data_IF_628207121109
#
_entry.id   IF_628207121109
#
_cell.length_a   1.000
_cell.length_b   1.000
_cell.length_c   1.000
_cell.angle_alpha   90.00
_cell.angle_beta   90.00
_cell.angle_gamma   90.00
#
_symmetry.space_group_name_H-M   'P 1'
#
loop_
_entity.id
_entity.type
_entity.pdbx_description
1 polymer ?
#
# COMPACT_ATOMS: atom_id res chain seq x y z
N UNK A 1 -8.45 17.97 -4.33
CA UNK A 1 -8.77 18.46 -5.41
C UNK A 1 -8.52 17.17 -6.83
N UNK A 2 -9.53 16.44 -7.33
CA UNK A 2 -9.41 15.80 -7.82
C UNK A 2 -9.31 15.74 -9.36
N UNK A 3 -8.35 15.69 -10.39
CA UNK A 3 -8.12 15.80 -11.23
C UNK A 3 -8.99 14.73 -11.93
N UNK A 4 -9.29 15.11 -13.37
CA UNK A 4 -10.18 14.01 -14.27
C UNK A 4 -9.16 13.46 -15.73
N UNK A 5 -8.39 12.43 -14.87
CA UNK A 5 -7.22 11.52 -15.65
C UNK A 5 -7.78 10.48 -17.02
N UNK A 6 -8.93 10.90 -16.98
CA UNK A 6 -9.86 9.84 -18.12
C UNK A 6 -9.55 9.58 -19.57
N UNK A 7 -8.72 11.38 -20.16
CA UNK A 7 -8.36 10.71 -21.22
C UNK A 7 -6.58 10.07 -21.06
N UNK A 8 -6.34 10.67 -19.94
CA UNK A 8 -4.66 10.17 -20.10
C UNK A 8 -4.31 8.51 -19.73
N UNK A 9 -5.71 8.29 -18.98
CA UNK A 9 -5.76 6.68 -18.41
C UNK A 9 -6.01 5.78 -20.06
N UNK A 10 -6.54 6.59 -21.27
CA UNK A 10 -6.41 6.04 -22.51
C UNK A 10 -5.11 5.83 -23.32
N UNK A 11 -4.16 6.83 -22.85
CA UNK A 11 -3.47 7.10 -23.70
C UNK A 11 -2.04 6.22 -22.96
N UNK A 12 -1.78 6.08 -21.70
CA UNK A 12 -1.17 5.37 -21.01
C UNK A 12 -1.16 3.83 -21.37
N UNK A 13 0.06 3.20 -21.20
CA UNK A 13 -0.24 1.31 -20.88
C UNK A 13 -0.46 1.14 -20.21
N UNK A 14 -1.32 0.44 -19.57
CA UNK A 14 -1.85 -0.67 -18.77
C UNK A 14 -0.07 -1.10 -17.73
N UNK A 15 -0.27 -0.76 -16.71
CA UNK A 15 0.92 -2.25 -15.86
C UNK A 15 0.21 -2.84 -15.45
N UNK A 16 0.49 -4.23 -16.08
CA UNK A 16 0.02 -5.69 -15.27
C UNK A 16 0.69 -6.31 -14.10
N UNK A 17 0.66 -5.49 -12.86
CA UNK A 17 1.36 -6.00 -12.05
C UNK A 17 0.33 -7.43 -11.27
N UNK A 18 1.15 -8.95 -10.91
CA UNK A 18 0.28 -9.94 -10.40
C UNK A 18 -0.29 -9.53 -9.04
N UNK A 19 -1.56 -9.43 -9.17
CA UNK A 19 -1.87 -9.46 -7.84
C UNK A 19 -2.39 -10.38 -7.34
N UNK A 20 -2.37 -10.94 -6.59
CA UNK A 20 -3.15 -11.83 -5.61
C UNK A 20 -4.27 -12.17 -5.50
N UNK A 21 -4.56 -13.57 -6.15
CA UNK A 21 -5.97 -13.74 -6.20
C UNK A 21 -6.56 -13.48 -4.80
N UNK A 22 -8.08 -13.09 -4.79
CA UNK A 22 -8.62 -13.28 -3.25
C UNK A 22 -8.93 -14.60 -2.88
N UNK A 23 -9.35 -15.53 -3.93
CA UNK A 23 -9.36 -16.80 -3.56
C UNK A 23 -7.93 -17.01 -3.16
N UNK A 24 -6.83 -17.20 -3.33
CA UNK A 24 -5.71 -17.95 -2.86
C UNK A 24 -5.46 -17.24 -1.63
N UNK A 25 -5.94 -15.74 -1.08
CA UNK A 25 -5.57 -14.81 -0.37
C UNK A 25 -6.48 -15.80 1.11
N UNK A 26 -7.88 -15.96 0.60
CA UNK A 26 -9.00 -16.40 1.38
C UNK A 26 -9.07 -17.78 1.90
N UNK A 27 -8.23 -18.72 1.27
CA UNK A 27 -7.66 -20.18 1.37
C UNK A 27 -6.32 -20.14 2.46
N UNK A 28 -5.41 -18.72 2.34
CA UNK A 28 -4.34 -18.28 3.40
C UNK A 28 -5.28 -17.71 4.55
N UNK A 29 -6.18 -16.93 4.74
CA UNK A 29 -6.96 -16.48 5.57
C UNK A 29 -7.70 -17.72 6.52
N UNK A 30 -8.10 -18.54 5.97
CA UNK A 30 -8.88 -19.86 5.75
C UNK A 30 -7.77 -20.71 7.31
N UNK A 31 -6.55 -20.78 6.87
CA UNK A 31 -5.80 -21.83 7.65
C UNK A 31 -5.70 -21.32 8.99
N UNK A 32 -5.26 -19.85 8.60
CA UNK A 32 -5.00 -18.79 9.94
C UNK A 32 -6.05 -18.83 11.35
N UNK A 33 -5.40 -19.01 12.38
CA UNK A 33 -5.97 -18.75 13.82
C UNK A 33 -6.65 -17.74 14.53
N UNK A 34 -5.61 -16.59 13.80
CA UNK A 34 -5.72 -15.12 13.81
C UNK A 34 -5.40 -14.69 12.82
N UNK A 35 -6.21 -13.63 12.63
CA UNK A 35 -5.67 -12.26 11.67
C UNK A 35 -5.93 -10.68 11.93
N UNK A 36 -4.99 -10.26 11.64
CA UNK A 36 -5.45 -9.02 11.51
C UNK A 36 -4.85 -8.11 10.41
N UNK A 37 -5.86 -6.84 10.45
CA UNK A 37 -5.88 -6.03 9.34
C UNK A 37 -5.13 -5.02 9.38
N UNK A 38 -4.40 -5.07 8.37
CA UNK A 38 -3.31 -3.08 8.71
C UNK A 38 -4.09 -2.44 7.50
N UNK A 39 -4.56 -1.16 7.10
CA UNK A 39 -4.81 -0.56 6.48
C UNK A 39 -3.61 0.70 5.76
N UNK A 40 -3.26 0.71 4.88
CA UNK A 40 -2.03 1.59 4.29
C UNK A 40 -2.83 3.33 4.23
N UNK A 41 -3.27 4.08 5.45
CA UNK A 41 -3.81 5.53 5.67
C UNK A 41 -2.82 6.19 4.13
N UNK A 42 -3.29 6.41 3.24
CA UNK A 42 -2.78 7.52 2.42
C UNK A 42 -1.59 6.71 1.70
N UNK A 43 -1.27 5.70 1.27
CA UNK A 43 -0.21 5.06 1.07
C UNK A 43 -0.13 5.25 -0.40
N UNK A 44 -0.76 5.72 -1.36
CA UNK A 44 -0.53 6.39 -2.63
C UNK A 44 0.03 7.69 -2.94
N UNK A 45 -0.71 8.64 -1.96
CA UNK A 45 -0.03 10.06 -1.74
C UNK A 45 1.33 10.26 -1.19
N UNK A 46 2.29 9.00 -1.18
CA UNK A 46 3.18 9.15 -0.08
C UNK A 46 4.25 9.22 -1.44
N UNK A 47 3.89 8.66 -2.03
CA UNK A 47 5.31 8.28 -3.48
C UNK A 47 5.58 9.98 -4.36
N UNK A 48 6.75 10.00 -3.97
CA UNK A 48 6.80 11.25 -5.41
C UNK A 48 6.76 10.82 -6.69
N UNK A 49 6.11 12.05 -7.51
CA UNK A 49 6.18 11.55 -9.31
C UNK A 49 6.93 11.54 -9.51
N UNK A 50 7.49 10.97 -10.72
CA UNK A 50 8.75 11.58 -11.50
C UNK A 50 8.69 12.92 -12.19
N UNK A 51 9.94 13.50 -12.94
CA UNK A 51 9.42 14.49 -13.44
C UNK A 51 8.44 14.88 -14.82
N UNK A 52 9.10 13.74 -15.60
CA UNK A 52 7.46 13.27 -16.80
C UNK A 52 6.13 13.16 -16.30
N UNK A 53 5.92 12.41 -15.42
CA UNK A 53 5.08 12.44 -14.74
C UNK A 53 4.23 13.24 -14.12
N UNK A 54 5.12 14.13 -13.58
CA UNK A 54 4.18 15.43 -13.29
C UNK A 54 3.77 16.48 -14.52
N UNK A 55 4.58 16.52 -15.48
CA UNK A 55 3.71 17.09 -16.63
C UNK A 55 2.70 16.91 -17.55
N UNK A 56 2.63 15.55 -17.26
CA UNK A 56 1.79 14.89 -17.83
C UNK A 56 0.15 14.74 -16.90
N UNK A 57 0.59 14.74 -15.71
CA UNK A 57 -0.36 15.17 -14.85
C UNK A 57 -0.91 16.70 -14.27
N UNK A 58 -0.53 17.35 -14.92
CA UNK A 58 -0.65 18.90 -15.08
C UNK A 58 -2.49 18.81 -14.79
N UNK A 59 -2.33 19.98 -13.85
CA UNK A 59 -4.45 20.04 -14.00
C UNK A 59 -4.21 21.53 -14.33
N UNK A 60 -5.34 22.01 -15.05
CA UNK A 60 -5.67 23.49 -15.05
C UNK A 60 -6.79 23.81 -14.39
N UNK A 61 -6.66 24.86 -13.39
CA UNK A 61 -7.61 25.07 -12.40
C UNK A 61 -7.72 26.44 -13.17
N UNK A 62 -8.88 27.36 -12.43
CA UNK A 62 -9.17 29.21 -13.41
C UNK A 62 -8.09 29.61 -12.59
N UNK A 63 -7.29 29.50 -11.54
CA UNK A 63 -6.12 30.04 -10.78
C UNK A 63 -4.77 29.76 -11.80
N UNK A 64 -4.57 29.01 -13.03
CA UNK A 64 -3.67 28.55 -13.46
C UNK A 64 -3.39 27.15 -13.39
N UNK A 65 -2.11 26.61 -13.87
CA UNK A 65 -2.06 25.25 -14.08
C UNK A 65 -1.22 24.95 -12.78
N UNK A 66 -1.46 23.47 -12.33
CA UNK A 66 -0.68 23.30 -11.11
C UNK A 66 -0.51 21.42 -11.41
N UNK A 67 0.24 21.56 -10.85
CA UNK A 67 1.35 20.04 -10.83
C UNK A 67 1.06 19.29 -9.80
N UNK A 68 0.88 17.75 -9.79
CA UNK A 68 0.92 16.90 -9.09
C UNK A 68 2.56 16.77 -8.61
N UNK A 69 3.01 16.99 -6.82
CA UNK A 69 4.31 16.12 -6.66
C UNK A 69 4.04 14.56 -6.29
N UNK A 70 2.68 14.12 -5.49
CA UNK A 70 2.68 12.85 -5.34
C UNK A 70 1.80 12.20 -6.40
N UNK A 71 1.41 11.06 -6.64
CA UNK A 71 0.61 10.15 -7.11
C UNK A 71 -0.89 10.75 -6.60
N UNK A 72 -1.57 11.46 -7.56
CA UNK A 72 -3.27 11.64 -7.55
C UNK A 72 -3.71 10.45 -7.88
N UNK A 73 -5.12 10.52 -6.39
CA UNK A 73 -5.89 9.61 -7.25
C UNK A 73 -6.63 9.26 -8.92
N UNK A 74 -7.02 8.65 -9.17
CA UNK A 74 -7.72 8.43 -10.48
C UNK A 74 -6.76 7.80 -11.51
N UNK A 75 -5.55 7.67 -11.46
CA UNK A 75 -4.32 7.30 -12.50
C UNK A 75 -4.69 5.85 -12.28
N UNK A 76 -4.30 4.53 -13.55
CA UNK A 76 -4.81 3.25 -14.06
C UNK A 76 -3.74 2.32 -13.16
N UNK A 77 -2.25 3.34 -13.00
CA UNK A 77 -1.44 2.28 -13.02
C UNK A 77 -1.05 2.43 -11.69
N UNK A 78 -1.73 3.34 -11.10
CA UNK A 78 -0.95 4.03 -9.63
C UNK A 78 -1.47 2.19 -8.50
N UNK A 79 -2.20 1.61 -9.11
CA UNK A 79 -2.89 0.23 -7.94
C UNK A 79 -1.58 -0.85 -8.24
N UNK A 80 -1.19 -0.76 -8.99
CA UNK A 80 -0.16 -1.96 -10.28
C UNK A 80 1.34 -1.33 -9.28
N UNK A 81 1.47 0.06 -9.29
CA UNK A 81 2.97 0.54 -9.22
C UNK A 81 2.89 0.39 -7.46
N UNK A 82 1.93 0.64 -6.52
CA UNK A 82 1.91 0.45 -5.15
C UNK A 82 1.87 -0.95 -4.55
N UNK A 83 1.47 -1.94 -5.29
CA UNK A 83 1.10 -3.52 -5.31
C UNK A 83 2.68 -4.02 -5.27
N UNK A 84 3.71 -3.59 -6.60
CA UNK A 84 4.94 -4.16 -6.64
C UNK A 84 5.99 -3.43 -5.63
N UNK A 85 5.85 -1.94 -5.30
CA UNK A 85 6.62 -1.90 -3.99
C UNK A 85 6.12 -2.35 -2.92
N UNK A 86 4.75 -2.81 -2.61
CA UNK A 86 4.95 -3.36 -1.18
C UNK A 86 5.31 -4.88 -1.63
N UNK A 87 4.88 -5.84 -2.42
CA UNK A 87 6.16 -6.89 -2.59
C UNK A 87 7.44 -6.78 -2.78
N UNK A 88 8.22 -5.31 -3.09
CA UNK A 88 9.79 -6.16 -2.80
C UNK A 88 9.83 -5.48 -1.20
N UNK A 89 9.38 -4.47 -0.73
CA UNK A 89 9.99 -4.13 1.12
C UNK A 89 9.46 -5.59 1.40
N UNK A 90 8.72 -5.81 1.50
CA UNK A 90 7.64 -7.36 2.24
C UNK A 90 8.13 -8.77 1.35
N UNK A 91 9.31 -8.32 0.81
CA UNK A 91 9.62 -9.79 -0.25
C UNK A 91 9.61 -11.09 0.71
N UNK A 92 10.24 -10.68 1.38
CA UNK A 92 10.37 -11.80 2.81
C UNK A 92 9.19 -12.18 3.40
N UNK A 93 8.62 -11.67 3.60
CA UNK A 93 7.27 -12.04 4.49
C UNK A 93 5.78 -12.29 3.62
N UNK A 94 6.35 -12.24 2.50
CA UNK A 94 5.28 -12.77 1.93
C UNK A 94 5.76 -14.30 1.66
N UNK A 95 7.09 -14.62 1.37
CA UNK A 95 7.92 -15.72 0.76
C UNK A 95 7.66 -16.42 2.12
N UNK A 96 7.51 -16.14 3.19
CA UNK A 96 7.17 -16.55 4.45
C UNK A 96 5.61 -17.47 5.04
N UNK A 97 4.71 -16.29 3.79
CA UNK A 97 3.31 -16.36 3.92
C UNK A 97 2.55 -16.28 5.23
N UNK A 98 3.00 -15.71 6.01
CA UNK A 98 2.57 -15.09 7.23
C UNK A 98 1.87 -13.72 6.88
N UNK A 99 2.19 -13.37 6.19
CA UNK A 99 1.50 -11.49 5.64
C UNK A 99 1.26 -11.59 4.16
N UNK A 100 -0.11 -11.46 3.56
CA UNK A 100 -0.83 -11.16 2.62
C UNK A 100 -1.06 -9.50 2.27
N UNK A 101 -0.67 -9.16 1.00
CA UNK A 101 -0.53 -7.97 0.59
C UNK A 101 -1.77 -7.27 -0.46
N UNK A 102 -2.66 -6.84 -0.07
CA UNK A 102 -3.77 -6.59 -1.44
C UNK A 102 -3.78 -5.11 -1.42
N UNK A 103 -3.11 -4.57 -2.54
CA UNK A 103 -3.41 -3.40 -2.41
C UNK A 103 -2.98 -2.35 -1.17
N UNK A 104 -3.68 -1.42 -1.00
CA UNK A 104 -3.73 -1.22 0.48
C UNK A 104 -3.82 -1.33 1.79
N UNK A 105 -4.43 -2.99 1.72
CA UNK A 105 -4.89 -3.67 3.07
C UNK A 105 -3.42 -4.81 3.18
N UNK A 106 -2.51 -4.71 4.10
CA UNK A 106 -2.04 -5.24 4.57
C UNK A 106 -2.31 -6.69 5.70
N UNK A 107 -2.49 -7.50 5.87
CA UNK A 107 -3.29 -8.81 6.18
C UNK A 107 -1.83 -9.62 7.01
N UNK A 108 -1.89 -9.86 8.22
CA UNK A 108 -0.74 -10.64 9.01
C UNK A 108 -2.07 -11.81 9.61
N UNK A 109 -1.35 -12.93 8.95
CA UNK A 109 -2.03 -14.09 9.92
C UNK A 109 -0.84 -15.14 10.52
N UNK A 110 -1.65 -15.59 11.89
CA UNK A 110 -0.69 -16.44 12.47
C UNK A 110 -1.63 -17.28 13.63
N UNK A 111 -0.64 -18.78 13.66
CA UNK A 111 -1.71 -19.75 14.39
C UNK A 111 -1.22 -19.59 15.89
N UNK A 112 -0.52 -19.04 16.57
CA UNK A 112 -0.46 -18.65 18.26
C UNK A 112 -0.65 -17.52 18.71
N UNK A 113 -1.15 -17.01 19.48
CA UNK A 113 -1.48 -15.77 20.26
C UNK A 113 0.09 -15.40 20.74
N UNK A 114 0.80 -16.05 21.21
CA UNK A 114 2.03 -15.93 21.85
C UNK A 114 2.84 -15.06 20.88
N UNK A 115 3.19 -15.07 19.60
CA UNK A 115 3.86 -14.21 19.28
C UNK A 115 3.64 -12.71 19.31
N UNK A 116 2.81 -12.44 19.93
CA UNK A 116 2.49 -10.59 19.96
C UNK A 116 2.81 -10.52 21.93
N UNK A 117 3.23 -11.53 22.44
CA UNK A 117 3.17 -11.07 23.85
C UNK A 117 4.13 -11.85 24.58
N UNK A 118 4.98 -12.07 23.90
CA UNK A 118 6.41 -13.03 24.82
C UNK A 118 7.84 -12.24 24.33
N UNK A 119 7.58 -10.87 23.85
CA UNK A 119 9.02 -10.47 23.66
C UNK A 119 8.83 -9.17 24.41
N UNK A 120 9.59 -8.79 25.35
CA UNK A 120 9.43 -7.12 25.23
C UNK A 120 9.76 -5.98 24.65
N UNK A 121 10.40 -6.91 23.46
CA UNK A 121 10.85 -6.21 22.22
C UNK A 121 10.02 -6.16 21.24
N UNK A 122 9.37 -4.95 20.94
CA UNK A 122 8.16 -4.84 20.13
C UNK A 122 8.08 -5.15 18.78
N UNK A 123 7.07 -5.92 18.06
CA UNK A 123 6.98 -6.66 17.08
C UNK A 123 7.92 -6.04 15.55
N UNK A 124 8.42 -6.90 15.03
CA UNK A 124 9.69 -6.14 14.05
C UNK A 124 8.90 -5.15 12.96
N UNK A 125 7.34 -5.00 12.97
CA UNK A 125 7.24 -4.37 12.20
C UNK A 125 6.74 -3.14 12.87
N UNK A 126 7.06 -3.08 14.33
CA UNK A 126 6.75 -1.64 15.01
C UNK A 126 8.34 -1.07 15.18
N UNK A 127 8.96 -1.86 15.55
CA UNK A 127 10.81 -1.42 14.96
C UNK A 127 10.79 -0.96 13.90
N UNK A 128 10.24 -1.61 12.65
CA UNK A 128 10.57 -0.79 11.52
C UNK A 128 10.16 0.28 10.92
N UNK A 129 8.92 1.05 11.84
CA UNK A 129 8.19 1.48 11.85
C UNK A 129 8.91 3.61 12.56
N UNK A 130 9.98 2.67 13.98
CA UNK A 130 10.42 3.69 14.47
C UNK A 130 11.95 4.26 13.41
N UNK A 131 12.27 3.12 12.44
CA UNK A 131 13.63 3.67 11.94
C UNK A 131 13.05 4.02 10.09
N UNK A 132 12.11 4.20 10.00
CA UNK A 132 11.46 4.84 8.68
C UNK A 132 10.76 6.31 9.04
N UNK A 133 11.12 7.49 8.45
CA UNK A 133 10.98 8.73 8.65
C UNK A 133 9.85 9.07 9.67
N UNK A 134 9.04 10.16 9.59
CA UNK A 134 7.85 10.62 10.39
C UNK A 134 6.90 10.17 9.85
N UNK A 135 7.00 10.34 8.21
CA UNK A 135 5.72 10.24 7.54
C UNK A 135 4.87 9.11 7.77
N UNK A 136 5.36 7.63 8.74
CA UNK A 136 4.67 6.46 8.77
C UNK A 136 3.65 6.85 9.92
N UNK A 137 3.79 7.57 10.88
CA UNK A 137 3.25 7.84 11.64
C UNK A 137 1.44 7.64 12.07
N UNK A 138 1.21 7.73 10.79
CA UNK A 138 -0.36 7.93 10.54
C UNK A 138 -1.11 6.47 10.23
N UNK A 139 -0.11 5.23 10.11
CA UNK A 139 -1.18 4.37 10.35
C UNK A 139 -1.26 3.63 10.56
N UNK A 140 -1.37 3.51 12.32
CA UNK A 140 -2.17 2.46 13.18
C UNK A 140 -2.92 3.14 14.06
N UNK A 141 -3.61 3.20 13.47
CA UNK A 141 -5.34 3.35 14.44
C UNK A 141 -5.70 2.08 15.01
N UNK A 142 -5.49 1.48 16.32
CA UNK A 142 -6.54 0.26 16.10
C UNK A 142 -7.84 -0.33 16.41
N UNK A 143 -8.52 -0.13 15.43
CA UNK A 143 -9.93 0.05 15.58
C UNK A 143 -10.19 -1.90 16.18
N UNK A 144 -10.53 -2.08 17.15
CA UNK A 144 -10.45 -3.01 17.92
C UNK A 144 -11.83 -3.38 17.77
N UNK A 145 -12.60 -4.63 16.87
CA UNK A 145 -13.61 -5.26 16.66
C UNK A 145 -13.46 -6.67 17.52
#
# INVERSE_FOLDING_TARGET
MVGDCRALNTYTVPDRCPIPRIQEALIQLSKAKYIKSMDALKGFNQKCLTPKAKKLLRIITYCGIYEYLRIPFGIKNAPSHYQRMMNTIFSKELSEGWLIIYIDDIIICYDSLYVTATSNDPPPWVLQQSSLEPSWGQFATPYLL
#
